data_IF_504162388888
#
_entry.id   IF_504162388888
#
_cell.length_a   1.000
_cell.length_b   1.000
_cell.length_c   1.000
_cell.angle_alpha   90.00
_cell.angle_beta   90.00
_cell.angle_gamma   90.00
#
_symmetry.space_group_name_H-M   'P 1'
#
loop_
_entity.id
_entity.type
_entity.pdbx_description
1 polymer ?
#
# COMPACT_ATOMS: atom_id res chain seq x y z
N UNK A 1 -3.41 -2.84 18.73
CA UNK A 1 -4.21 -1.26 17.84
C UNK A 1 -3.81 -1.18 16.42
N UNK A 2 -2.89 -1.79 15.88
CA UNK A 2 -2.56 -1.97 14.30
C UNK A 2 -4.01 -2.38 13.95
N UNK A 3 -4.83 -3.43 14.16
CA UNK A 3 -5.93 -3.88 13.30
C UNK A 3 -6.63 -3.04 13.24
N UNK A 4 -7.16 -2.29 14.51
CA UNK A 4 -8.07 -0.62 14.70
C UNK A 4 -8.13 0.05 13.35
N UNK A 5 -6.57 0.35 13.48
CA UNK A 5 -6.05 1.48 12.64
C UNK A 5 -6.10 1.14 11.36
N UNK A 6 -5.88 0.03 10.70
CA UNK A 6 -5.90 -0.77 9.55
C UNK A 6 -7.61 -0.47 9.18
N UNK A 7 -8.73 -1.23 9.83
CA UNK A 7 -9.43 -1.25 9.74
C UNK A 7 -10.24 0.20 9.52
N UNK A 8 -9.90 1.19 10.39
CA UNK A 8 -10.28 2.90 10.01
C UNK A 8 -9.73 3.08 8.94
N UNK A 9 -8.50 3.24 8.56
CA UNK A 9 -7.97 3.28 7.09
C UNK A 9 -8.59 3.19 5.88
N UNK A 10 -9.16 2.17 5.92
CA UNK A 10 -9.88 1.05 5.36
C UNK A 10 -11.07 1.72 4.97
N UNK A 11 -11.73 1.90 5.75
CA UNK A 11 -13.04 2.55 5.62
C UNK A 11 -13.20 4.16 5.78
N UNK A 12 -11.91 5.12 5.60
CA UNK A 12 -12.34 5.89 5.85
C UNK A 12 -11.24 7.13 5.02
N UNK A 13 -10.33 6.00 4.78
CA UNK A 13 -8.90 6.92 4.56
C UNK A 13 -8.42 6.50 2.91
N UNK A 14 -9.36 4.90 2.56
CA UNK A 14 -8.60 4.57 1.61
C UNK A 14 -9.60 5.13 0.49
N UNK A 15 -8.29 6.15 -0.08
CA UNK A 15 -9.36 6.98 -1.52
C UNK A 15 -8.37 7.66 -2.42
N UNK A 16 -7.94 6.60 -3.70
CA UNK A 16 -6.98 6.62 -4.35
C UNK A 16 -7.49 8.14 -5.09
N UNK A 17 -6.41 8.97 -5.45
CA UNK A 17 -6.96 10.09 -6.34
C UNK A 17 -6.57 9.45 -8.38
N UNK A 18 -7.43 9.88 -9.52
CA UNK A 18 -7.20 9.42 -10.63
C UNK A 18 -8.33 9.01 -11.17
N UNK A 19 -7.74 8.21 -12.28
CA UNK A 19 -8.50 7.79 -13.82
C UNK A 19 -9.82 6.56 -12.78
N UNK A 20 -10.72 6.48 -12.57
CA UNK A 20 -11.77 5.78 -12.35
C UNK A 20 -11.43 4.04 -12.18
N UNK A 21 -11.19 3.16 -13.68
CA UNK A 21 -10.94 2.45 -13.62
C UNK A 21 -9.43 1.33 -13.07
N UNK A 22 -8.57 2.73 -13.49
CA UNK A 22 -7.28 2.29 -12.68
C UNK A 22 -7.14 2.26 -11.10
N UNK A 23 -7.86 3.42 -10.82
CA UNK A 23 -7.97 3.16 -8.78
C UNK A 23 -8.83 2.30 -8.34
N UNK A 24 -9.82 1.42 -8.89
CA UNK A 24 -10.64 0.58 -8.85
C UNK A 24 -9.86 -0.94 -8.68
N UNK A 25 -8.78 -0.65 -9.76
CA UNK A 25 -7.82 -2.10 -9.60
C UNK A 25 -6.70 -1.62 -8.70
N UNK A 26 -6.50 -0.79 -8.16
CA UNK A 26 -5.23 -0.64 -7.43
C UNK A 26 -5.49 -0.60 -6.02
N UNK A 27 -6.67 -0.19 -5.45
CA UNK A 27 -7.69 -0.36 -4.37
C UNK A 27 -7.83 -1.32 -3.39
N UNK A 28 -7.85 -2.03 -5.00
CA UNK A 28 -8.02 -3.97 -4.89
C UNK A 28 -7.00 -4.61 -4.31
N UNK A 29 -5.97 -3.90 -4.56
CA UNK A 29 -4.70 -4.12 -4.11
C UNK A 29 -3.97 -4.13 -2.79
N UNK A 30 -4.83 -2.87 -2.54
CA UNK A 30 -3.95 -1.88 -1.27
C UNK A 30 -5.28 -2.88 -0.15
N UNK A 31 -6.40 -3.23 -0.53
CA UNK A 31 -7.51 -3.94 0.69
C UNK A 31 -6.72 -5.29 0.73
N UNK A 32 -6.64 -5.81 -0.17
CA UNK A 32 -5.71 -7.09 -0.15
C UNK A 32 -4.32 -7.07 0.80
N UNK A 33 -3.68 -6.09 0.39
CA UNK A 33 -2.46 -6.02 1.76
C UNK A 33 -3.43 -5.60 3.05
N UNK A 34 -4.11 -4.73 3.33
CA UNK A 34 -4.54 -4.57 4.28
C UNK A 34 -5.03 -5.68 5.30
N UNK A 35 -5.94 -6.58 4.51
CA UNK A 35 -6.40 -8.04 4.69
C UNK A 35 -5.16 -8.70 5.33
N UNK A 36 -3.86 -8.98 4.19
CA UNK A 36 -3.05 -9.71 4.92
C UNK A 36 -2.20 -9.01 6.18
N UNK A 37 -2.20 -8.03 6.56
CA UNK A 37 -1.53 -7.21 7.57
C UNK A 37 -2.24 -7.14 8.59
N UNK A 38 -3.61 -7.44 8.45
CA UNK A 38 -4.66 -7.63 9.96
C UNK A 38 -4.41 -9.38 10.11
N UNK A 39 -3.76 -10.19 9.01
CA UNK A 39 -3.73 -11.46 9.61
C UNK A 39 -2.59 -11.94 10.04
N UNK A 40 -1.55 -10.89 10.01
CA UNK A 40 -0.05 -11.17 10.90
C UNK A 40 -0.37 -10.62 12.38
N UNK A 41 0.54 -11.76 13.21
CA UNK A 41 0.76 -11.70 14.57
C UNK A 41 1.43 -10.38 15.01
N UNK A 42 1.15 -9.96 15.88
CA UNK A 42 1.54 -8.50 16.54
C UNK A 42 2.80 -8.46 16.99
N UNK A 43 3.89 -9.13 17.04
CA UNK A 43 5.05 -9.58 16.91
C UNK A 43 5.70 -9.17 15.71
N UNK A 44 5.39 -9.46 14.13
CA UNK A 44 5.95 -9.73 12.89
C UNK A 44 6.80 -8.70 12.35
N UNK A 45 7.90 -9.66 12.12
CA UNK A 45 9.29 -8.97 12.48
C UNK A 45 9.25 -7.82 10.88
N UNK A 46 10.01 -6.45 10.31
CA UNK A 46 9.89 -6.20 9.74
C UNK A 46 10.25 -6.79 8.34
N UNK A 47 11.05 -7.68 8.17
CA UNK A 47 11.41 -7.96 6.73
C UNK A 47 9.82 -8.78 6.10
N UNK A 48 9.55 -9.37 7.14
CA UNK A 48 7.79 -10.25 6.99
C UNK A 48 6.89 -9.10 6.52
N UNK A 49 7.29 -7.84 7.11
CA UNK A 49 5.99 -6.92 6.65
C UNK A 49 6.15 -6.28 5.27
N UNK A 50 7.40 -5.98 4.93
CA UNK A 50 8.23 -5.72 4.04
C UNK A 50 7.90 -6.56 2.32
N UNK A 51 7.84 -7.89 2.73
CA UNK A 51 7.69 -8.83 1.74
C UNK A 51 5.99 -8.53 1.33
N UNK A 52 5.06 -8.03 1.90
CA UNK A 52 3.61 -7.94 2.02
C UNK A 52 3.61 -7.19 0.92
N UNK A 53 4.38 -6.23 1.39
CA UNK A 53 4.53 -4.23 0.63
C UNK A 53 4.67 -4.52 -0.31
N UNK A 54 6.15 -5.51 -0.86
CA UNK A 54 6.84 -5.34 -1.73
C UNK A 54 6.07 -6.24 -3.50
N UNK A 55 5.19 -7.50 -2.37
CA UNK A 55 3.96 -8.43 -3.43
C UNK A 55 2.97 -6.97 -4.05
N UNK A 56 2.57 -6.48 -2.89
CA UNK A 56 1.40 -5.15 -3.43
C UNK A 56 1.70 -4.32 -4.69
N UNK A 57 3.36 -3.57 -4.07
CA UNK A 57 3.74 -2.93 -5.21
C UNK A 57 3.84 -4.10 -6.68
N UNK A 58 4.56 -4.68 -6.35
CA UNK A 58 4.97 -5.31 -7.57
C UNK A 58 3.93 -5.74 -8.73
N UNK A 59 2.89 -6.17 -7.95
CA UNK A 59 1.12 -6.36 -8.36
C UNK A 59 0.58 -4.69 -8.86
N UNK A 60 1.41 -3.45 -8.22
CA UNK A 60 0.49 -2.42 -9.67
C UNK A 60 1.43 -2.08 -10.56
N UNK A 61 2.67 -2.54 -10.38
CA UNK A 61 3.59 -2.25 -11.94
C UNK A 61 2.74 -3.07 -13.01
N UNK A 62 1.96 -3.94 -12.74
CA UNK A 62 1.02 -4.73 -13.94
C UNK A 62 0.12 -3.16 -14.59
N UNK A 63 0.20 -2.23 -13.84
CA UNK A 63 -0.26 -0.99 -14.51
C UNK A 63 0.47 0.16 -14.66
N UNK A 64 1.78 -0.10 -14.90
CA UNK A 64 2.61 1.20 -14.99
C UNK A 64 2.15 2.17 -15.86
N UNK A 65 2.08 1.51 -17.03
CA UNK A 65 2.06 2.26 -18.14
C UNK A 65 0.64 3.32 -18.27
N UNK A 66 -0.58 2.64 -17.04
CA UNK A 66 -1.74 3.66 -16.96
C UNK A 66 -1.51 4.42 -15.83
N UNK A 67 -0.68 4.29 -15.05
CA UNK A 67 -0.39 5.67 -13.54
C UNK A 67 0.36 6.56 -14.25
N UNK A 68 -0.17 7.41 -13.86
CA UNK A 68 0.40 8.89 -14.13
C UNK A 68 0.96 9.56 -12.66
N UNK A 69 1.06 11.08 -12.50
CA UNK A 69 1.77 11.57 -11.43
C UNK A 69 0.57 11.84 -10.69
N UNK A 70 -0.57 11.84 -10.90
CA UNK A 70 -1.89 12.03 -9.67
C UNK A 70 -1.77 10.64 -9.01
N UNK A 71 -1.68 9.56 -9.91
CA UNK A 71 -2.13 8.50 -9.49
C UNK A 71 -0.75 7.83 -8.43
N UNK A 72 0.36 8.07 -8.94
CA UNK A 72 1.93 7.60 -8.16
C UNK A 72 1.52 8.73 -7.00
N UNK A 73 1.42 9.33 -6.95
CA UNK A 73 1.23 10.56 -5.75
C UNK A 73 0.30 10.26 -4.48
N UNK A 74 -0.80 9.69 -5.09
CA UNK A 74 -1.95 8.86 -4.10
C UNK A 74 -1.63 7.43 -3.79
N UNK A 75 -0.82 7.17 -4.79
CA UNK A 75 -0.42 5.24 -4.55
C UNK A 75 1.16 5.28 -3.36
N UNK A 76 1.47 6.67 -3.24
CA UNK A 76 2.35 6.50 -2.62
C UNK A 76 2.16 6.95 -1.29
N UNK A 77 1.15 7.75 -0.51
CA UNK A 77 0.48 8.16 0.05
C UNK A 77 0.10 7.20 1.13
N UNK A 78 -0.87 6.53 0.53
CA UNK A 78 -1.58 5.55 0.97
C UNK A 78 -0.37 4.57 1.16
N UNK A 79 0.26 3.76 0.85
CA UNK A 79 1.77 2.88 0.96
C UNK A 79 1.97 3.54 2.31
N UNK A 80 2.92 4.47 2.08
CA UNK A 80 3.54 4.91 3.40
C UNK A 80 2.89 4.91 4.73
N UNK A 81 1.83 5.35 4.29
CA UNK A 81 0.96 5.82 5.57
C UNK A 81 0.29 4.18 6.18
N UNK A 82 -0.01 3.06 5.47
CA UNK A 82 -0.10 2.01 5.60
C UNK A 82 1.24 1.05 6.43
N UNK A 83 2.40 1.38 5.60
CA UNK A 83 3.65 0.88 6.37
C UNK A 83 3.57 1.63 7.89
N UNK A 84 3.36 2.97 8.26
CA UNK A 84 3.33 3.64 9.50
C UNK A 84 2.90 3.08 9.90
N UNK A 85 1.30 2.77 9.84
CA UNK A 85 0.34 1.66 11.03
C UNK A 85 0.66 0.44 11.49
N UNK A 86 1.40 -0.36 10.59
CA UNK A 86 2.33 -1.68 10.64
C UNK A 86 3.92 -1.09 11.08
N UNK A 87 4.28 -0.02 11.80
CA UNK A 87 5.60 -0.30 12.07
C UNK A 87 6.62 -0.02 11.41
N UNK A 88 6.49 0.04 9.98
CA UNK A 88 7.22 0.49 9.24
C UNK A 88 7.92 2.02 9.19
N UNK A 89 9.35 2.23 8.69
CA UNK A 89 9.99 3.80 8.78
C UNK A 89 9.48 4.31 7.27
N UNK A 90 8.87 5.44 7.20
CA UNK A 90 8.62 6.06 5.95
C UNK A 90 9.95 6.69 5.47
N UNK A 91 10.76 7.13 5.92
CA UNK A 91 12.01 7.55 5.38
C UNK A 91 12.79 6.79 4.96
N UNK A 92 12.11 5.66 4.98
CA UNK A 92 13.45 4.52 4.53
C UNK A 92 12.88 4.25 2.91
N UNK A 93 12.15 4.78 2.30
CA UNK A 93 11.84 4.86 1.27
C UNK A 93 11.75 3.31 0.19
N UNK A 94 11.07 2.26 1.06
CA UNK A 94 10.95 0.96 0.74
C UNK A 94 10.17 1.01 -0.59
N UNK A 95 9.26 2.02 -0.86
CA UNK A 95 8.50 1.64 -2.04
C UNK A 95 9.23 2.19 -3.50
N UNK A 96 10.27 2.85 -3.16
CA UNK A 96 10.67 3.31 -4.25
C UNK A 96 11.66 2.34 -5.34
N UNK A 97 11.83 1.21 -3.90
CA UNK A 97 13.12 -0.35 -4.23
C UNK A 97 12.34 -1.06 -5.18
N UNK A 98 10.73 -0.91 -5.57
CA UNK A 98 10.40 -1.85 -6.11
C UNK A 98 9.01 -1.40 -6.81
N UNK A 99 8.81 0.08 -6.93
CA UNK A 99 8.23 0.37 -8.00
C UNK A 99 8.96 0.29 -9.45
N UNK A 100 7.41 0.10 -10.38
CA UNK A 100 7.87 0.26 -11.68
C UNK A 100 8.58 1.60 -12.49
N UNK A 101 8.58 1.79 -13.42
CA UNK A 101 8.54 2.99 -14.30
C UNK A 101 7.23 4.24 -14.19
N UNK A 102 7.15 3.59 -13.37
CA UNK A 102 5.81 4.81 -12.57
C UNK A 102 5.57 5.95 -11.00
#
# INVERSE_FOLDING_TARGET
MKNKELQDFQKHHLNLEGEKKLIAKITRLLEALISELQQLPEKTNQSTILEHFKKCILNINYFENEIETIERESIFEHIYTLGKIVGLDPTSEYADEWRGDW
#
